data_IF_909407920178
#
_entry.id   IF_909407920178
#
_cell.length_a   1.000
_cell.length_b   1.000
_cell.length_c   1.000
_cell.angle_alpha   90.00
_cell.angle_beta   90.00
_cell.angle_gamma   90.00
#
_symmetry.space_group_name_H-M   'P 1'
#
loop_
_entity.id
_entity.type
_entity.pdbx_description
1 polymer ?
#
# COMPACT_ATOMS: atom_id res chain seq x y z
N UNK A 1 4.45 -2.83 21.02
CA UNK A 1 2.91 -1.97 20.99
C UNK A 1 3.47 -0.31 20.67
N UNK A 2 4.71 -0.53 20.38
CA UNK A 2 4.85 1.18 19.17
C UNK A 2 4.90 1.11 17.48
N UNK A 3 4.81 -0.30 17.07
CA UNK A 3 5.75 -0.16 15.61
C UNK A 3 4.09 -0.44 14.93
N UNK A 4 3.00 -0.37 15.45
CA UNK A 4 1.79 -0.33 14.43
C UNK A 4 1.12 0.84 14.29
N UNK A 5 1.57 1.88 15.12
CA UNK A 5 1.42 3.14 14.64
C UNK A 5 2.30 3.65 14.37
N UNK A 6 3.09 3.50 14.02
CA UNK A 6 4.73 3.58 12.90
C UNK A 6 3.81 2.93 11.43
N UNK A 7 3.75 2.30 11.04
CA UNK A 7 2.84 1.39 9.82
C UNK A 7 1.97 2.65 9.65
N UNK A 8 0.67 2.45 10.61
CA UNK A 8 -0.66 3.23 10.36
C UNK A 8 0.11 4.99 9.95
N UNK A 9 0.50 5.67 10.87
CA UNK A 9 1.03 6.79 10.58
C UNK A 9 2.00 6.82 9.05
N UNK A 10 2.84 6.06 8.66
CA UNK A 10 3.06 6.17 7.18
C UNK A 10 2.59 6.11 6.40
N UNK A 11 1.71 4.77 6.09
CA UNK A 11 -0.01 4.72 5.03
C UNK A 11 0.12 5.83 4.90
N UNK A 12 -0.94 6.44 6.05
CA UNK A 12 -1.92 6.90 5.95
C UNK A 12 -1.56 8.38 5.80
N UNK A 13 -0.20 8.78 6.07
CA UNK A 13 0.27 10.63 5.82
C UNK A 13 0.50 10.72 4.24
N UNK A 14 0.28 9.81 3.34
CA UNK A 14 1.54 9.66 2.47
C UNK A 14 0.23 9.09 1.22
N UNK A 15 -0.49 8.25 1.76
CA UNK A 15 -1.64 8.10 0.18
C UNK A 15 -2.45 9.66 0.28
N UNK A 16 -2.58 10.39 1.31
CA UNK A 16 -3.08 11.64 1.25
C UNK A 16 -2.77 12.66 0.54
N UNK A 17 -1.34 12.34 0.72
CA UNK A 17 -0.13 14.00 0.11
C UNK A 17 -0.28 13.21 -1.59
N UNK A 18 0.16 12.15 -1.73
CA UNK A 18 0.30 11.82 -3.52
C UNK A 18 -1.22 11.77 -4.34
N UNK A 19 -2.03 11.88 -3.62
CA UNK A 19 -3.51 11.92 -3.81
C UNK A 19 -3.39 13.57 -4.48
N UNK A 20 -3.30 14.55 -3.11
CA UNK A 20 -3.01 15.64 -3.41
C UNK A 20 -2.29 16.19 -4.58
N UNK A 21 -0.77 15.21 -4.73
CA UNK A 21 -0.61 16.53 -5.65
C UNK A 21 -0.55 15.66 -6.89
N UNK A 22 -1.19 14.82 -7.13
CA UNK A 22 -1.84 14.30 -8.67
C UNK A 22 -2.98 15.30 -9.32
N UNK A 23 -3.97 15.76 -8.53
CA UNK A 23 -4.99 16.49 -8.49
C UNK A 23 -4.39 18.10 -8.78
N UNK A 24 -3.40 18.72 -7.96
CA UNK A 24 -3.01 19.88 -8.53
C UNK A 24 -2.38 20.15 -9.89
N UNK A 25 -2.31 18.92 -10.99
CA UNK A 25 -1.38 18.97 -11.98
C UNK A 25 -1.95 19.43 -13.15
N UNK A 26 -3.27 19.64 -13.26
CA UNK A 26 -3.75 19.64 -14.80
C UNK A 26 -5.18 19.57 -14.34
N UNK A 27 -6.07 20.75 -15.40
CA UNK A 27 -7.42 20.76 -15.26
C UNK A 27 -7.94 19.98 -16.44
N UNK A 28 -7.66 19.10 -16.61
CA UNK A 28 -7.99 17.88 -18.10
C UNK A 28 -8.49 16.91 -17.14
N UNK A 29 -10.01 16.69 -17.54
CA UNK A 29 -10.77 15.72 -16.48
C UNK A 29 -9.99 14.54 -17.25
N UNK A 30 -9.68 13.79 -18.00
CA UNK A 30 -9.00 12.78 -19.08
C UNK A 30 -7.39 12.55 -18.93
N UNK A 31 -6.83 13.37 -17.73
CA UNK A 31 -5.84 12.76 -17.00
C UNK A 31 -5.42 12.71 -15.74
N UNK A 32 -6.72 13.03 -15.05
CA UNK A 32 -6.89 12.88 -13.85
C UNK A 32 -7.69 11.77 -13.58
N UNK A 33 -8.22 11.24 -14.25
CA UNK A 33 -9.35 10.16 -15.08
C UNK A 33 -8.12 8.59 -14.66
N UNK A 34 -6.59 9.11 -15.92
CA UNK A 34 -5.50 8.29 -15.74
C UNK A 34 -5.45 8.37 -14.17
N UNK A 35 -4.72 8.98 -13.94
CA UNK A 35 -4.08 8.65 -12.21
C UNK A 35 -4.93 8.23 -11.09
N UNK A 36 -6.56 8.54 -10.99
CA UNK A 36 -6.68 7.92 -10.67
C UNK A 36 -6.95 6.02 -10.55
N UNK A 37 -7.17 5.96 -12.03
CA UNK A 37 -7.01 4.63 -12.29
C UNK A 37 -5.95 3.82 -11.70
N UNK A 38 -4.72 4.44 -12.14
CA UNK A 38 -3.45 4.02 -11.81
C UNK A 38 -3.20 4.19 -10.29
N UNK A 39 -3.47 5.32 -9.78
CA UNK A 39 -3.55 5.34 -7.92
C UNK A 39 -4.68 4.18 -7.15
N UNK A 40 -5.34 4.07 -7.59
CA UNK A 40 -6.43 3.07 -6.88
C UNK A 40 -6.53 2.02 -7.37
N UNK A 41 -6.73 1.76 -8.78
CA UNK A 41 -6.66 0.27 -9.61
C UNK A 41 -4.95 -0.01 -9.16
N UNK A 42 -3.94 0.60 -9.42
CA UNK A 42 -2.55 0.11 -8.75
C UNK A 42 -2.82 -0.28 -7.36
N UNK A 43 -3.08 0.51 -6.45
CA UNK A 43 -2.86 0.22 -4.97
C UNK A 43 -3.26 -1.16 -4.63
N UNK A 44 -5.07 -1.18 -5.29
CA UNK A 44 -5.47 -2.57 -5.71
C UNK A 44 -4.80 -4.02 -5.59
N UNK A 45 -4.55 -3.87 -7.62
CA UNK A 45 -3.32 -4.30 -7.61
C UNK A 45 -2.32 -5.12 -6.58
N UNK A 46 -1.61 -4.43 -5.97
CA UNK A 46 -0.31 -4.41 -5.55
C UNK A 46 -0.61 -4.80 -3.89
N UNK A 47 -2.27 -4.38 -3.40
CA UNK A 47 -2.78 -4.98 -1.51
C UNK A 47 -3.26 -6.85 -2.34
N UNK A 48 -3.35 -7.49 -3.11
CA UNK A 48 -3.73 -8.49 -3.32
C UNK A 48 -2.21 -9.57 -3.22
N UNK A 49 -1.50 -9.38 -3.65
CA UNK A 49 -0.28 -10.61 -3.61
C UNK A 49 0.58 -9.86 -2.00
N UNK A 50 -0.08 -9.08 -1.38
CA UNK A 50 0.43 -8.76 -0.01
C UNK A 50 -0.43 -9.26 1.18
N UNK A 51 -1.55 -9.14 0.47
CA UNK A 51 -2.85 -10.01 1.36
C UNK A 51 -2.69 -11.46 1.30
N UNK A 52 -1.90 -11.58 0.30
CA UNK A 52 -1.66 -13.42 -0.19
C UNK A 52 -0.52 -13.69 0.76
N UNK A 53 0.55 -13.09 0.31
CA UNK A 53 1.59 -13.18 1.22
C UNK A 53 0.86 -12.78 2.58
N UNK A 54 0.38 -11.96 3.65
CA UNK A 54 0.13 -12.16 4.86
C UNK A 54 -0.27 -13.69 5.46
N UNK A 55 -1.59 -13.60 4.23
CA UNK A 55 -2.53 -14.68 4.60
C UNK A 55 -2.02 -16.15 4.73
N UNK A 56 -0.23 -16.31 3.55
CA UNK A 56 0.46 -17.67 3.73
C UNK A 56 1.30 -17.97 5.30
N UNK A 57 1.69 -16.46 5.36
CA UNK A 57 2.49 -16.31 6.55
C UNK A 57 2.20 -16.28 7.91
N UNK A 58 0.35 -16.46 7.95
CA UNK A 58 -0.09 -16.78 8.83
C UNK A 58 -0.54 -15.28 10.18
N UNK A 59 0.19 -14.20 9.54
CA UNK A 59 0.00 -12.73 9.69
C UNK A 59 -1.88 -12.38 10.01
N UNK A 60 -2.47 -12.72 9.15
CA UNK A 60 -4.35 -12.80 9.63
C UNK A 60 -4.61 -14.01 11.06
N UNK A 61 -3.76 -14.66 11.33
CA UNK A 61 -4.05 -15.23 13.11
C UNK A 61 -4.16 -14.68 14.21
N UNK A 62 -3.29 -13.05 13.90
CA UNK A 62 -3.39 -12.32 14.97
C UNK A 62 -4.59 -11.42 14.95
N UNK A 63 -5.31 -11.09 16.46
CA UNK A 63 -6.37 -10.45 16.43
C UNK A 63 -6.40 -8.70 16.13
N UNK A 64 -5.71 -8.39 16.15
CA UNK A 64 -5.08 -6.57 15.50
C UNK A 64 -4.97 -6.49 14.21
N UNK A 65 -4.24 -7.37 13.57
CA UNK A 65 -3.46 -6.99 12.64
C UNK A 65 -4.25 -7.33 11.28
N UNK A 66 -5.07 -8.04 10.82
CA UNK A 66 -6.36 -8.04 9.84
C UNK A 66 -7.23 -6.74 10.18
N UNK A 67 -7.17 -6.77 11.09
CA UNK A 67 -8.31 -5.25 11.62
C UNK A 67 -7.06 -3.87 11.11
N UNK A 68 -6.25 -3.44 11.29
CA UNK A 68 -5.30 -2.76 10.53
C UNK A 68 -5.27 -2.60 9.18
N UNK A 69 -4.94 -4.02 9.09
CA UNK A 69 -4.49 -4.13 7.06
C UNK A 69 -5.92 -3.41 6.58
N UNK A 70 -7.06 -4.00 7.47
CA UNK A 70 -8.49 -3.99 6.95
C UNK A 70 -8.65 -2.06 6.30
N UNK A 71 -8.54 -1.76 7.94
CA UNK A 71 -8.57 -0.32 8.31
C UNK A 71 -8.16 0.46 7.40
N UNK A 72 -6.87 0.34 7.18
CA UNK A 72 -5.82 1.19 5.80
C UNK A 72 -6.05 1.46 4.71
N UNK A 73 -6.14 0.02 4.05
CA UNK A 73 -7.28 -0.51 3.07
C UNK A 73 -7.98 0.43 2.46
N UNK A 74 -9.17 0.56 3.38
CA UNK A 74 -10.46 0.99 3.53
C UNK A 74 -10.16 2.96 3.50
N UNK A 75 -9.22 3.43 4.29
CA UNK A 75 -9.09 4.87 4.14
C UNK A 75 -8.82 5.30 2.57
N UNK A 76 -7.47 4.38 1.67
CA UNK A 76 -7.22 4.98 1.18
C UNK A 76 -8.49 4.72 -0.25
N UNK A 77 -9.17 3.89 -0.33
CA UNK A 77 -10.67 3.65 -1.07
C UNK A 77 -11.59 4.60 -0.74
N UNK A 78 -11.76 4.95 0.94
CA UNK A 78 -12.48 6.13 0.66
C UNK A 78 -12.00 7.60 0.05
N UNK A 79 -10.59 7.67 0.59
CA UNK A 79 -10.08 9.16 0.32
C UNK A 79 -10.27 9.02 -1.42
N UNK A 80 -10.09 8.17 -2.32
CA UNK A 80 -10.41 7.84 -3.61
C UNK A 80 -11.91 8.29 -3.75
N UNK A 81 -12.59 7.94 -3.46
CA UNK A 81 -14.27 7.79 -3.36
C UNK A 81 -14.64 9.04 -2.99
N UNK A 82 -13.90 9.86 -2.11
CA UNK A 82 -14.43 11.80 -2.09
C UNK A 82 -13.74 12.28 -3.17
N UNK A 83 -12.30 11.48 -3.65
CA UNK A 83 -12.12 12.95 -4.93
C UNK A 83 -12.45 12.50 -6.20
N UNK A 84 -13.22 11.54 -6.38
CA UNK A 84 -14.29 10.95 -7.60
C UNK A 84 -15.69 12.10 -7.84
N UNK A 85 -15.93 12.14 -6.51
CA UNK A 85 -17.35 12.59 -6.23
C UNK A 85 -17.18 14.57 -6.51
N UNK A 86 -15.91 14.96 -5.62
CA UNK A 86 -15.00 16.06 -6.28
C UNK A 86 -14.70 16.76 -7.87
N UNK A 87 -14.65 15.73 -8.60
CA UNK A 87 -14.26 15.97 -9.79
C UNK A 87 -15.59 16.18 -10.45
N UNK A 88 -16.65 15.65 -10.83
CA UNK A 88 -17.95 15.91 -11.41
C UNK A 88 -17.77 14.91 -12.78
N UNK A 89 -17.57 13.97 -12.75
CA UNK A 89 -17.31 12.98 -14.07
C UNK A 89 -18.83 13.04 -14.90
N UNK A 90 -18.68 12.99 -15.81
CA UNK A 90 -19.62 12.51 -16.81
C UNK A 90 -20.17 11.04 -16.25
N UNK A 91 -21.15 10.72 -16.54
CA UNK A 91 -22.03 9.50 -16.39
C UNK A 91 -21.20 8.37 -16.32
N UNK A 92 -21.11 8.63 -17.90
CA UNK A 92 -19.88 7.07 -17.89
C UNK A 92 -18.75 6.93 -17.13
N UNK A 93 -18.18 8.17 -17.31
CA UNK A 93 -16.95 7.35 -16.06
C UNK A 93 -17.04 7.27 -14.49
N UNK A 94 -18.30 7.86 -14.40
CA UNK A 94 -18.82 7.77 -13.29
C UNK A 94 -19.22 6.56 -12.90
N UNK A 95 -19.35 5.77 -13.62
CA UNK A 95 -20.05 4.34 -14.06
C UNK A 95 -18.99 3.37 -13.45
N UNK A 96 -17.53 3.72 -14.16
CA UNK A 96 -16.44 2.91 -14.19
C UNK A 96 -16.21 3.45 -12.78
N UNK A 97 -15.97 4.85 -12.17
CA UNK A 97 -15.34 4.46 -10.91
C UNK A 97 -15.95 4.32 -9.82
N UNK A 98 -17.10 4.26 -9.71
CA UNK A 98 -18.17 3.04 -8.98
C UNK A 98 -17.72 1.87 -8.78
N UNK A 99 -17.88 1.58 -9.94
CA UNK A 99 -16.91 -0.20 -9.69
C UNK A 99 -16.14 -0.03 -9.79
N UNK A 100 -14.92 0.04 -9.62
CA UNK A 100 -13.55 0.07 -9.05
C UNK A 100 -13.63 0.49 -7.58
N UNK A 101 -14.02 1.44 -7.02
CA UNK A 101 -14.00 1.84 -5.67
C UNK A 101 -14.78 0.39 -4.92
N UNK A 102 -16.06 -0.33 -5.67
CA UNK A 102 -16.85 -1.04 -4.49
C UNK A 102 -16.06 -2.57 -4.94
N UNK A 103 -15.34 -2.90 -5.97
CA UNK A 103 -14.14 -3.75 -6.13
C UNK A 103 -12.73 -3.82 -5.10
N UNK A 104 -12.50 -2.52 -5.03
CA UNK A 104 -11.41 -2.07 -4.20
C UNK A 104 -11.79 -1.79 -2.84
N UNK A 105 -13.10 -1.57 -2.31
CA UNK A 105 -13.18 -2.31 -1.50
C UNK A 105 -13.77 -3.37 -0.81
N UNK A 106 -14.41 -4.04 -1.78
CA UNK A 106 -14.12 -5.40 -1.25
C UNK A 106 -13.55 -6.42 -0.90
N UNK A 107 -12.21 -6.06 -1.47
CA UNK A 107 -10.72 -6.40 -1.97
C UNK A 107 -10.10 -6.06 -0.40
N UNK A 108 -10.56 -4.56 -0.26
CA UNK A 108 -10.23 -4.37 1.22
C UNK A 108 -10.50 -5.00 2.36
N UNK A 109 -11.79 -5.51 2.31
CA UNK A 109 -12.36 -6.35 3.28
C UNK A 109 -12.04 -7.54 3.50
N UNK A 110 -11.46 -8.13 2.57
CA UNK A 110 -10.74 -9.58 2.05
C UNK A 110 -10.15 -10.14 3.27
N UNK A 111 -9.11 -8.96 3.92
CA UNK A 111 -8.34 -9.83 5.39
C UNK A 111 -8.88 -10.11 6.96
N UNK A 112 -10.47 -9.54 6.55
CA UNK A 112 -11.11 -9.98 7.61
C UNK A 112 -11.70 -11.35 7.39
N UNK A 113 -12.21 -11.42 5.89
CA UNK A 113 -12.65 -13.15 5.57
C UNK A 113 -11.69 -14.03 5.94
N UNK A 114 -10.69 -13.65 5.11
CA UNK A 114 -9.05 -14.39 5.85
C UNK A 114 -8.96 -14.65 7.04
N UNK A 115 -9.25 -14.17 7.70
CA UNK A 115 -9.11 -14.11 9.76
C UNK A 115 -10.03 -15.44 9.96
N UNK A 116 -10.93 -15.60 9.35
CA UNK A 116 -11.44 -16.72 9.92
C UNK A 116 -11.30 -17.90 9.10
N UNK A 117 -10.68 -18.27 7.88
CA UNK A 117 -9.60 -19.29 7.66
C UNK A 117 -8.19 -19.20 7.83
N UNK A 118 -7.93 -18.54 8.58
CA UNK A 118 -6.11 -18.36 9.28
C UNK A 118 -5.54 -19.33 9.25
N UNK A 119 -4.42 -19.24 8.20
CA UNK A 119 -3.15 -20.00 8.13
C UNK A 119 -2.23 -20.30 9.72
N UNK A 120 -1.69 -21.40 10.08
CA UNK A 120 -0.93 -20.84 11.27
C UNK A 120 0.42 -20.73 10.69
N UNK A 121 1.18 -19.56 11.58
CA UNK A 121 2.59 -19.02 11.32
C UNK A 121 3.40 -20.07 11.28
N UNK A 122 3.92 -19.81 9.96
CA UNK A 122 4.84 -20.67 9.04
C UNK A 122 6.37 -20.21 9.84
N UNK A 123 7.01 -21.33 9.92
CA UNK A 123 8.17 -21.57 10.35
C UNK A 123 9.67 -20.38 9.58
N UNK A 124 9.06 -20.22 8.29
CA UNK A 124 10.44 -19.70 7.11
C UNK A 124 9.27 -18.02 7.01
N UNK A 125 7.96 -17.85 7.76
CA UNK A 125 7.46 -16.65 7.51
C UNK A 125 8.71 -15.27 7.30
N UNK A 126 9.30 -14.95 8.42
CA UNK A 126 9.74 -13.68 8.20
C UNK A 126 10.73 -14.02 6.81
N UNK A 127 11.46 -14.66 5.94
CA UNK A 127 12.55 -15.20 4.99
C UNK A 127 11.53 -15.01 3.76
N UNK A 128 10.04 -15.73 4.01
CA UNK A 128 8.61 -15.26 3.15
C UNK A 128 8.96 -14.13 2.61
N UNK A 129 8.28 -13.22 3.86
CA UNK A 129 7.86 -12.00 3.72
C UNK A 129 9.39 -10.86 3.41
N UNK A 130 10.44 -10.96 3.72
CA UNK A 130 11.68 -10.20 3.12
C UNK A 130 12.13 -10.62 2.08
N UNK A 131 11.37 -11.57 1.22
CA UNK A 131 11.83 -12.02 -0.19
C UNK A 131 10.33 -10.97 -1.36
N UNK A 132 9.65 -11.13 -0.53
CA UNK A 132 8.53 -10.42 -0.79
C UNK A 132 8.62 -9.00 -0.72
N UNK A 133 9.42 -8.53 0.23
CA UNK A 133 10.11 -6.50 0.33
C UNK A 133 10.77 -6.44 -0.80
N UNK A 134 11.82 -7.92 -0.64
CA UNK A 134 12.94 -7.52 -2.12
C UNK A 134 12.21 -7.10 -3.55
N UNK A 135 11.15 -8.21 -3.56
CA UNK A 135 10.69 -8.09 -5.16
C UNK A 135 9.63 -6.74 -5.29
N UNK A 136 8.53 -6.43 -4.22
CA UNK A 136 8.18 -5.06 -4.66
C UNK A 136 9.29 -4.36 -4.18
N UNK A 137 10.57 -4.08 -3.79
CA UNK A 137 11.90 -3.13 -4.15
C UNK A 137 12.02 -3.36 -5.81
N UNK A 138 12.18 -4.63 -5.99
CA UNK A 138 12.71 -4.42 -7.71
C UNK A 138 11.49 -3.89 -8.84
N UNK A 139 10.19 -4.18 -8.27
CA UNK A 139 9.06 -3.59 -9.47
C UNK A 139 9.27 -1.92 -8.73
N UNK A 140 9.57 -1.89 -7.72
CA UNK A 140 9.68 -0.10 -7.11
C UNK A 140 10.43 0.53 -8.07
N UNK A 141 11.35 0.06 -8.65
CA UNK A 141 12.54 0.56 -9.84
C UNK A 141 11.58 0.88 -11.26
N UNK A 142 10.36 0.19 -11.40
CA UNK A 142 9.73 0.97 -12.87
C UNK A 142 8.48 1.82 -12.08
N UNK A 143 7.71 1.53 -10.84
CA UNK A 143 6.67 1.94 -10.64
C UNK A 143 6.91 2.35 -9.25
N UNK A 144 7.56 3.33 -9.18
CA UNK A 144 8.04 4.18 -7.90
C UNK A 144 7.04 4.07 -6.08
N UNK A 145 5.68 4.19 -6.61
CA UNK A 145 5.16 4.22 -5.64
C UNK A 145 4.60 2.42 -4.97
N UNK A 146 5.10 1.86 -5.71
CA UNK A 146 5.67 0.38 -4.94
C UNK A 146 6.29 -0.10 -3.66
N UNK A 147 7.28 0.95 -4.09
CA UNK A 147 8.35 0.85 -2.34
C UNK A 147 7.80 1.49 -1.39
N UNK A 148 6.37 2.03 -1.31
CA UNK A 148 5.90 1.92 0.11
C UNK A 148 5.62 0.09 0.29
N UNK A 149 4.53 -0.75 -0.32
CA UNK A 149 4.22 -2.17 -0.37
C UNK A 149 6.10 -2.62 -0.02
N UNK A 150 7.27 -2.65 -0.54
CA UNK A 150 8.30 -3.75 0.35
C UNK A 150 8.54 -2.60 1.39
N UNK A 151 8.74 -1.29 1.70
CA UNK A 151 8.86 -1.41 3.26
C UNK A 151 8.12 -1.80 4.10
N UNK A 152 6.56 -1.84 3.92
CA UNK A 152 5.66 -2.25 4.78
C UNK A 152 5.98 -3.84 4.59
N UNK A 153 6.68 -5.24 4.00
CA UNK A 153 6.55 -5.91 3.92
C UNK A 153 7.79 -6.48 4.83
N UNK A 154 8.43 -5.50 4.51
CA UNK A 154 10.22 -5.43 5.79
C UNK A 154 10.33 -5.28 7.38
N UNK A 155 9.08 -4.03 7.72
CA UNK A 155 9.01 -3.84 8.79
C UNK A 155 7.92 -5.45 9.30
N UNK A 156 7.32 -6.17 8.68
CA UNK A 156 6.30 -6.95 9.36
C UNK A 156 7.28 -8.20 8.87
N UNK A 157 8.44 -8.14 8.38
CA UNK A 157 9.15 -9.45 8.18
C UNK A 157 9.97 -9.52 9.62
N UNK A 158 10.55 -8.13 9.80
CA UNK A 158 11.36 -8.28 11.42
C UNK A 158 10.74 -8.13 12.13
N UNK A 159 9.13 -8.21 12.61
CA UNK A 159 8.22 -8.48 13.80
C UNK A 159 8.02 -10.06 13.71
N UNK A 160 8.82 -10.78 13.07
CA UNK A 160 8.58 -12.28 12.94
C UNK A 160 9.59 -12.86 14.01
N UNK A 161 9.38 -13.95 15.12
CA UNK A 161 10.15 -14.91 15.48
C UNK A 161 11.04 -15.38 14.87
N UNK A 162 12.48 -15.30 14.38
CA UNK A 162 13.09 -16.70 13.59
C UNK A 162 14.24 -16.31 14.10
N UNK A 163 14.55 -18.37 13.99
CA UNK A 163 16.02 -18.61 14.17
C UNK A 163 17.06 -17.11 14.23
N UNK A 164 16.88 -16.73 13.19
CA UNK A 164 18.00 -15.71 12.28
C UNK A 164 17.73 -14.46 12.46
N UNK A 165 17.34 -13.85 13.47
CA UNK A 165 16.87 -12.33 14.10
C UNK A 165 17.79 -11.46 13.58
N UNK A 166 18.87 -11.83 14.04
CA UNK A 166 20.29 -10.54 13.96
C UNK A 166 20.22 -10.38 12.38
N UNK A 167 20.37 -11.06 11.39
CA UNK A 167 20.67 -10.75 10.15
C UNK A 167 19.44 -10.44 9.53
N UNK A 168 18.29 -10.87 9.43
CA UNK A 168 17.29 -10.50 9.24
C UNK A 168 16.53 -9.19 9.42
N UNK A 169 16.45 -8.96 10.55
CA UNK A 169 16.52 -7.49 11.21
C UNK A 169 17.35 -6.39 11.06
N UNK A 170 18.46 -6.78 10.19
CA UNK A 170 19.94 -5.91 9.53
C UNK A 170 19.25 -5.84 8.11
N UNK A 171 18.92 -7.28 7.10
CA UNK A 171 18.34 -7.03 5.88
C UNK A 171 17.30 -5.65 6.19
N UNK A 172 16.10 -6.18 7.05
CA UNK A 172 14.67 -5.72 6.84
C UNK A 172 15.28 -3.91 6.94
N UNK A 173 16.04 -3.57 7.82
CA UNK A 173 15.91 -1.94 7.88
C UNK A 173 16.75 -1.51 6.83
N UNK A 174 17.55 -2.47 6.01
CA UNK A 174 18.18 -1.96 4.80
C UNK A 174 17.42 -1.24 3.47
N UNK A 175 16.68 -2.83 3.67
CA UNK A 175 15.56 -2.88 2.79
C UNK A 175 14.43 -1.41 3.01
N UNK A 176 13.97 -1.80 4.09
CA UNK A 176 12.81 -0.18 4.18
C UNK A 176 13.62 0.71 4.19
N UNK A 177 14.71 1.34 4.94
CA UNK A 177 15.68 2.62 4.50
C UNK A 177 15.63 3.03 2.70
N UNK A 178 16.35 1.60 2.39
CA UNK A 178 16.48 2.26 1.05
C UNK A 178 15.07 2.62 -0.03
N UNK A 179 14.48 1.62 0.54
CA UNK A 179 13.03 1.85 -0.45
C UNK A 179 12.35 3.05 -0.08
N UNK A 180 12.27 3.66 1.57
CA UNK A 180 11.60 5.02 1.81
C UNK A 180 12.58 5.91 1.40
N UNK A 181 14.22 5.85 1.02
CA UNK A 181 14.66 7.03 0.53
C UNK A 181 14.31 7.21 -0.67
N UNK A 182 14.38 5.99 -1.62
CA UNK A 182 13.99 6.24 -3.10
C UNK A 182 12.54 6.91 -3.44
N UNK A 183 11.34 6.19 -2.38
CA UNK A 183 10.10 6.85 -2.48
C UNK A 183 10.62 8.35 -2.49
N UNK A 184 11.51 9.01 -1.21
CA UNK A 184 10.65 10.14 -1.03
C UNK A 184 12.08 10.81 -1.85
N UNK A 185 13.05 10.65 -2.84
CA UNK A 185 13.78 11.17 -3.75
C UNK A 185 12.61 11.47 -5.03
N UNK A 186 11.90 10.77 -5.31
CA UNK A 186 11.00 10.67 -6.26
C UNK A 186 10.05 11.43 -6.11
N UNK A 187 9.29 11.35 -4.90
CA UNK A 187 8.47 12.67 -4.47
C UNK A 187 8.96 13.87 -4.61
N UNK A 188 10.31 14.36 -4.25
CA UNK A 188 10.87 15.10 -4.51
C UNK A 188 11.04 15.96 -5.89
N UNK A 189 11.24 14.44 -6.49
CA UNK A 189 11.71 15.21 -7.75
C UNK A 189 10.28 15.45 -8.48
N UNK A 190 9.22 15.19 -8.43
CA UNK A 190 7.69 15.40 -9.10
C UNK A 190 7.33 17.13 -7.89
N UNK A 191 7.76 16.95 -6.85
CA UNK A 191 7.11 18.29 -6.13
C UNK A 191 7.76 19.39 -7.08
N UNK A 192 9.06 19.68 -7.57
CA UNK A 192 9.96 20.31 -7.67
C UNK A 192 9.14 20.66 -9.37
N UNK A 193 8.37 19.91 -10.10
CA UNK A 193 7.90 19.63 -11.21
C UNK A 193 6.45 20.15 -11.44
N UNK A 194 5.74 20.13 -10.06
CA UNK A 194 4.38 20.89 -10.05
C UNK A 194 4.39 22.12 -10.39
N UNK A 195 4.03 22.98 -11.47
CA UNK A 195 4.30 24.37 -11.86
C UNK A 195 3.26 24.93 -10.43
N UNK A 196 3.72 26.19 -10.24
CA UNK A 196 3.22 27.27 -8.83
C UNK A 196 2.01 28.05 -9.26
N UNK A 197 1.06 27.06 -9.57
CA UNK A 197 -0.18 27.98 -9.60
C UNK A 197 -0.85 28.90 -8.58
#
# INVERSE_FOLDING_TARGET
>A
MKSSRLLTSVCCLFTSNFIFSAHAAEPSGMVTSIYFLMLLGGFTLCNIPLQALFYFNGQYCSTRFPLWHTAIALIVNIVGAVLVIDQQPSTAYLSMYLGIIIVAIALALLPMWLRQSAKPQSQHASRNLLIGAVIFGLVSLLAWPVAIFSAALAIVAKQQNSEQQGVINGVCWLVALATIIWFGYQASMLWQHIPAN
#
